data_IF_379686685892
#
_entry.id   IF_379686685892
#
_cell.length_a   1.000
_cell.length_b   1.000
_cell.length_c   1.000
_cell.angle_alpha   90.00
_cell.angle_beta   90.00
_cell.angle_gamma   90.00
#
_symmetry.space_group_name_H-M   'P 1'
#
loop_
_entity.id
_entity.type
_entity.pdbx_description
1 polymer ?
#
# COMPACT_ATOMS: atom_id res chain seq x y z
N UNK A 1 8.36 16.67 48.34
CA UNK A 1 7.91 17.20 47.08
C UNK A 1 9.22 16.07 46.37
N UNK A 2 10.51 15.84 46.46
CA UNK A 2 11.66 15.13 45.56
C UNK A 2 10.41 13.59 45.00
N UNK A 3 10.05 13.15 46.13
CA UNK A 3 9.23 11.76 45.65
C UNK A 3 7.91 11.74 44.66
N UNK A 4 7.26 13.27 44.72
CA UNK A 4 6.44 13.36 43.84
C UNK A 4 6.74 13.43 42.25
N UNK A 5 8.04 13.71 42.15
CA UNK A 5 8.35 13.82 40.80
C UNK A 5 9.18 12.64 40.43
N UNK A 6 9.39 11.33 41.23
CA UNK A 6 9.82 10.14 41.04
C UNK A 6 8.34 9.61 40.64
N UNK A 7 7.44 9.99 41.21
CA UNK A 7 6.35 9.35 40.34
C UNK A 7 5.85 9.46 39.56
N UNK A 8 5.68 10.59 39.16
CA UNK A 8 5.46 11.69 37.85
C UNK A 8 6.15 11.40 36.52
N UNK A 9 7.79 11.51 36.89
CA UNK A 9 8.34 10.88 35.69
C UNK A 9 8.59 9.07 35.42
N UNK A 10 8.24 8.60 36.62
CA UNK A 10 8.07 6.73 36.34
C UNK A 10 7.05 6.58 35.30
N UNK A 11 5.70 7.38 35.89
CA UNK A 11 4.41 7.37 35.09
C UNK A 11 4.72 7.53 33.68
N UNK A 12 5.11 9.05 33.39
CA UNK A 12 5.42 9.41 31.92
C UNK A 12 6.54 8.44 31.37
N UNK A 13 7.43 7.49 31.85
CA UNK A 13 8.05 6.82 31.44
C UNK A 13 7.23 5.52 30.67
N UNK A 14 6.17 5.11 31.37
CA UNK A 14 5.36 4.24 31.25
C UNK A 14 4.41 4.46 29.65
N UNK A 15 4.09 5.54 29.82
CA UNK A 15 2.99 5.61 28.22
C UNK A 15 4.27 6.46 27.31
N UNK A 16 5.76 6.45 27.85
CA UNK A 16 6.26 6.53 26.59
C UNK A 16 6.42 4.91 25.85
N UNK A 17 6.88 4.07 27.05
CA UNK A 17 6.96 2.45 26.09
C UNK A 17 5.54 1.70 25.49
N UNK A 18 4.16 2.46 26.01
CA UNK A 18 3.32 2.28 25.47
C UNK A 18 2.90 2.38 24.70
N UNK A 19 3.11 4.19 24.09
CA UNK A 19 3.13 4.47 22.44
C UNK A 19 3.55 3.64 21.38
N UNK A 20 4.75 2.72 21.51
CA UNK A 20 4.93 2.02 20.33
C UNK A 20 4.19 1.15 19.49
N UNK A 21 3.40 0.66 20.72
CA UNK A 21 2.06 -0.73 19.95
C UNK A 21 1.50 -0.11 18.94
N UNK A 22 1.22 1.29 18.76
CA UNK A 22 0.41 1.87 17.51
C UNK A 22 1.19 1.71 16.38
N UNK A 23 2.52 1.76 16.17
CA UNK A 23 3.45 1.98 15.30
C UNK A 23 3.66 0.16 15.11
N UNK A 24 2.92 -0.65 14.35
CA UNK A 24 2.23 -1.40 14.22
C UNK A 24 1.33 -0.95 12.99
N UNK A 25 2.14 -0.16 12.20
CA UNK A 25 1.00 0.02 10.93
C UNK A 25 0.73 -1.28 10.38
N UNK A 26 0.24 -1.90 10.35
CA UNK A 26 -0.67 -2.70 9.44
C UNK A 26 0.53 -2.64 7.57
N UNK A 27 0.31 -3.64 7.38
CA UNK A 27 1.14 -4.72 5.86
C UNK A 27 1.70 -3.81 5.43
N UNK A 28 2.83 -4.69 5.11
CA UNK A 28 3.70 -4.21 4.37
C UNK A 28 3.44 -4.06 2.67
N UNK A 29 3.85 -3.07 2.17
CA UNK A 29 3.53 -3.39 0.77
C UNK A 29 4.16 -4.25 -0.09
N UNK A 30 5.08 -5.26 0.37
CA UNK A 30 5.80 -6.00 -0.41
C UNK A 30 5.08 -7.01 0.03
N UNK A 31 3.91 -7.14 1.18
CA UNK A 31 3.37 -9.12 1.10
C UNK A 31 2.45 -9.11 -0.21
N UNK A 32 3.04 -10.19 -0.22
CA UNK A 32 2.24 -10.95 -1.39
C UNK A 32 0.57 -11.02 -1.05
N UNK A 33 -0.15 -10.33 -2.30
CA UNK A 33 -1.70 -10.24 -2.30
C UNK A 33 -1.97 -11.52 -2.84
N UNK A 34 -1.86 -11.87 -3.83
CA UNK A 34 -2.25 -13.16 -4.96
C UNK A 34 -1.01 -13.27 -6.07
N UNK A 35 -1.13 -14.60 -6.40
CA UNK A 35 0.07 -14.61 -7.47
C UNK A 35 -0.57 -15.09 -8.69
N UNK A 36 -0.32 -14.50 -9.86
CA UNK A 36 -1.05 -15.24 -11.10
C UNK A 36 -0.15 -15.37 -12.36
N UNK A 37 -0.37 -16.25 -13.28
CA UNK A 37 0.47 -17.39 -13.40
C UNK A 37 1.81 -17.02 -13.40
N UNK A 38 2.15 -17.43 -11.74
CA UNK A 38 3.86 -16.87 -11.45
C UNK A 38 4.01 -16.00 -10.95
N UNK A 39 3.68 -14.65 -11.53
CA UNK A 39 3.70 -13.41 -11.41
C UNK A 39 2.76 -12.88 -9.64
N UNK A 40 3.59 -12.27 -8.88
CA UNK A 40 3.50 -11.69 -7.51
C UNK A 40 2.69 -10.65 -7.69
N UNK A 41 1.55 -10.19 -7.41
CA UNK A 41 1.07 -9.01 -7.19
C UNK A 41 1.04 -8.68 -5.52
N UNK A 42 1.17 -7.44 -5.01
CA UNK A 42 1.79 -7.44 -3.77
C UNK A 42 0.39 -6.47 -3.25
N UNK A 43 0.46 -6.16 -1.86
CA UNK A 43 -0.83 -5.55 -1.20
C UNK A 43 -0.49 -4.13 -1.56
N UNK A 44 0.83 -3.25 -2.09
CA UNK A 44 1.11 -1.95 -2.55
C UNK A 44 0.49 -1.83 -4.30
N UNK A 45 0.49 -2.84 -4.79
CA UNK A 45 0.36 -2.84 -6.29
C UNK A 45 -1.01 -2.80 -6.17
N UNK A 46 -2.33 -3.20 -5.05
CA UNK A 46 -3.81 -2.76 -5.20
C UNK A 46 -4.18 -1.85 -4.13
N UNK A 47 -2.93 -1.24 -3.88
CA UNK A 47 -2.84 -0.30 -3.00
C UNK A 47 -2.96 1.22 -3.51
N UNK A 48 -1.41 1.37 -4.72
CA UNK A 48 -1.68 2.18 -5.78
C UNK A 48 -2.87 2.20 -6.90
N UNK A 49 -3.52 0.96 -6.75
CA UNK A 49 -4.86 0.73 -7.66
C UNK A 49 -6.36 1.00 -6.60
N UNK A 50 -6.27 1.29 -6.03
CA UNK A 50 -7.81 1.49 -4.68
C UNK A 50 -7.68 1.71 -3.75
N UNK A 51 -8.45 2.86 -3.12
CA UNK A 51 -8.73 2.87 -1.45
C UNK A 51 -8.94 1.53 -1.18
N UNK A 52 -7.98 2.18 0.20
CA UNK A 52 -7.83 1.12 1.18
C UNK A 52 -9.20 0.34 1.80
N UNK A 53 -10.18 0.48 2.08
CA UNK A 53 -11.37 0.28 2.39
C UNK A 53 -11.89 -0.77 1.76
N UNK A 54 -11.60 -0.79 0.23
CA UNK A 54 -12.31 -1.78 -0.79
C UNK A 54 -11.54 -2.77 -1.60
N UNK A 55 -9.95 -2.96 -1.08
CA UNK A 55 -9.22 -3.77 -1.64
C UNK A 55 -9.23 -4.68 -2.08
N UNK A 56 -9.88 -5.47 -1.76
CA UNK A 56 -10.56 -6.85 -1.77
C UNK A 56 -11.25 -6.99 -3.04
N UNK A 57 -12.57 -6.01 -3.04
CA UNK A 57 -13.28 -5.95 -4.35
C UNK A 57 -13.00 -5.75 -5.41
N UNK A 58 -11.57 -5.12 -5.45
CA UNK A 58 -10.88 -4.85 -6.68
C UNK A 58 -9.79 -5.69 -7.24
N UNK A 59 -9.68 -6.83 -6.25
CA UNK A 59 -8.72 -7.53 -6.93
C UNK A 59 -8.81 -8.58 -7.63
N UNK A 60 -10.32 -8.94 -8.10
CA UNK A 60 -10.91 -9.08 -9.15
C UNK A 60 -10.32 -8.59 -10.98
N UNK A 61 -10.19 -7.09 -10.43
CA UNK A 61 -10.04 -6.37 -11.76
C UNK A 61 -8.61 -6.12 -11.81
N UNK A 62 -7.82 -6.63 -10.81
CA UNK A 62 -6.18 -6.35 -10.93
C UNK A 62 -5.42 -7.74 -11.54
N UNK A 63 -6.54 -8.79 -11.26
CA UNK A 63 -6.52 -10.24 -11.87
C UNK A 63 -6.49 -10.41 -13.04
N UNK A 64 -7.50 -9.75 -13.40
CA UNK A 64 -7.71 -9.72 -15.32
C UNK A 64 -7.21 -8.73 -15.93
N UNK A 65 -6.93 -7.28 -14.89
CA UNK A 65 -5.45 -6.29 -16.00
C UNK A 65 -4.78 -7.14 -16.19
N UNK A 66 -3.82 -8.03 -15.26
CA UNK A 66 -2.38 -8.51 -15.21
C UNK A 66 -2.67 -9.56 -15.99
N UNK A 67 -3.45 -10.57 -16.34
CA UNK A 67 -4.00 -11.48 -17.27
C UNK A 67 -3.70 -11.33 -18.51
N UNK A 68 -4.18 -10.00 -18.92
CA UNK A 68 -4.36 -9.33 -19.94
C UNK A 68 -3.04 -8.64 -20.47
N UNK A 69 -2.44 -8.09 -19.42
CA UNK A 69 -0.46 -8.24 -19.93
C UNK A 69 -0.21 -9.01 -20.47
N UNK A 70 -0.22 -10.07 -19.73
CA UNK A 70 0.57 -11.42 -20.29
C UNK A 70 0.32 -11.81 -21.34
N UNK A 71 -1.14 -11.69 -21.28
CA UNK A 71 -1.75 -12.72 -23.11
C UNK A 71 -1.22 -11.60 -23.97
N UNK A 72 -1.02 -9.99 -24.19
CA UNK A 72 -0.41 -9.32 -24.59
C UNK A 72 1.05 -9.35 -25.30
N UNK A 73 1.82 -10.05 -23.76
CA UNK A 73 2.83 -10.33 -24.18
C UNK A 73 3.37 -11.59 -24.91
N UNK A 74 2.23 -12.21 -24.34
CA UNK A 74 2.53 -14.03 -25.41
C UNK A 74 1.98 -13.47 -27.20
N UNK A 75 1.26 -12.71 -27.18
CA UNK A 75 1.05 -12.11 -28.67
C UNK A 75 2.20 -11.37 -29.14
N UNK A 76 3.35 -11.27 -28.52
CA UNK A 76 4.40 -10.36 -29.12
C UNK A 76 3.91 -9.24 -29.26
N UNK A 77 3.18 -8.32 -28.71
CA UNK A 77 2.88 -6.88 -28.75
C UNK A 77 3.60 -5.98 -26.99
N UNK A 78 4.49 -4.99 -27.85
CA UNK A 78 4.66 -4.68 -26.74
C UNK A 78 3.68 -3.23 -26.69
N UNK A 79 3.70 -3.03 -24.76
CA UNK A 79 2.46 -2.38 -24.56
C UNK A 79 2.86 -1.36 -23.17
N UNK A 80 4.55 -1.28 -23.06
CA UNK A 80 5.19 -0.81 -22.31
C UNK A 80 4.91 0.58 -22.24
N UNK A 81 4.77 1.16 -22.88
CA UNK A 81 4.87 2.78 -23.39
C UNK A 81 3.23 3.43 -23.17
N UNK A 82 2.48 2.57 -23.81
CA UNK A 82 0.96 2.67 -22.78
C UNK A 82 0.48 2.57 -21.79
N UNK A 83 1.27 1.57 -20.86
CA UNK A 83 1.17 0.98 -19.83
C UNK A 83 2.00 2.45 -18.84
N UNK A 84 2.74 2.79 -19.12
CA UNK A 84 3.99 4.15 -18.62
C UNK A 84 3.52 5.19 -18.54
N UNK A 85 2.56 5.29 -19.59
CA UNK A 85 1.56 6.49 -19.99
C UNK A 85 0.46 6.41 -18.72
N UNK A 86 -0.11 5.61 -19.20
CA UNK A 86 -1.74 5.09 -18.16
C UNK A 86 -1.11 5.55 -16.69
N UNK A 87 0.09 4.78 -16.12
CA UNK A 87 0.68 4.70 -14.97
C UNK A 87 1.15 6.82 -14.21
N UNK A 88 1.90 7.32 -15.16
CA UNK A 88 1.92 8.83 -15.08
C UNK A 88 0.64 9.50 -15.26
N UNK A 89 -0.63 9.25 -16.42
CA UNK A 89 -1.63 10.32 -16.12
C UNK A 89 -2.10 9.70 -14.40
N UNK A 90 -2.21 8.64 -14.06
CA UNK A 90 -2.64 7.87 -12.27
C UNK A 90 -2.23 9.22 -11.81
N UNK A 91 -0.93 8.62 -11.59
CA UNK A 91 0.47 9.47 -10.69
C UNK A 91 0.17 11.27 -10.72
N UNK A 92 -0.40 11.55 -12.04
CA UNK A 92 -0.74 13.08 -11.63
C UNK A 92 -2.23 13.55 -11.63
N UNK A 93 -3.24 12.70 -12.03
CA UNK A 93 -4.63 12.48 -11.21
C UNK A 93 -4.48 12.53 -9.72
N UNK A 94 -3.62 11.18 -8.74
CA UNK A 94 -3.58 11.46 -7.62
C UNK A 94 -2.82 12.19 -6.94
N UNK A 95 -2.52 13.59 -7.58
CA UNK A 95 -2.32 15.06 -6.86
C UNK A 95 -3.19 15.28 -6.00
N UNK A 96 -3.73 14.71 -4.90
CA UNK A 96 -4.43 15.17 -3.90
C UNK A 96 -3.81 16.74 -3.58
N UNK A 97 -4.93 17.85 -3.78
CA UNK A 97 -4.29 19.18 -3.44
C UNK A 97 -4.41 18.68 -1.81
N UNK A 98 -2.70 19.05 -1.70
CA UNK A 98 -1.87 19.32 -0.34
C UNK A 98 -2.56 20.68 0.38
N UNK A 99 -3.81 20.98 0.73
CA UNK A 99 -4.57 21.92 1.57
C UNK A 99 -5.08 21.18 1.85
N UNK A 100 -5.41 21.48 3.63
CA UNK A 100 -6.24 21.87 5.02
C UNK A 100 -5.20 21.40 6.13
#
# INVERSE_FOLDING_TARGET
MKRLFIYSFLTCMLFIVGCNEALISYNDDTEIAVIVRGEEITVGDLWFLYSDDRLIDYLDGTIKAKLAEQEVRELYMDVSQELQEIKNMKRESSVYPSEF
#
